data_IF_524084390906
#
_entry.id   IF_524084390906
#
_cell.length_a   1.000
_cell.length_b   1.000
_cell.length_c   1.000
_cell.angle_alpha   90.00
_cell.angle_beta   90.00
_cell.angle_gamma   90.00
#
_symmetry.space_group_name_H-M   'P 1'
#
loop_
_entity.id
_entity.type
_entity.pdbx_description
1 polymer ?
#
# COMPACT_ATOMS: atom_id res chain seq x y z
N UNK A 1 -9.59 73.77 -47.71
CA UNK A 1 -10.60 73.01 -47.35
C UNK A 1 -10.46 71.68 -46.27
N UNK A 2 -11.25 71.88 -45.33
CA UNK A 2 -11.01 71.80 -43.91
C UNK A 2 -11.04 70.33 -43.54
N UNK A 3 -9.77 69.99 -43.02
CA UNK A 3 -8.77 68.47 -42.57
C UNK A 3 -10.21 67.90 -41.11
N UNK A 4 -10.89 68.91 -40.82
CA UNK A 4 -11.48 67.99 -39.89
C UNK A 4 -12.52 66.52 -40.04
N UNK A 5 -12.90 66.17 -41.02
CA UNK A 5 -13.72 65.31 -40.99
C UNK A 5 -12.61 64.38 -41.32
N UNK A 6 -11.66 64.30 -41.78
CA UNK A 6 -10.55 63.02 -41.47
C UNK A 6 -10.44 62.89 -40.16
N UNK A 7 -10.14 63.70 -38.81
CA UNK A 7 -9.77 63.68 -37.79
C UNK A 7 -10.96 62.64 -37.09
N UNK A 8 -12.22 63.67 -36.99
CA UNK A 8 -13.31 63.20 -36.41
C UNK A 8 -13.46 61.08 -37.09
N UNK A 9 -13.36 60.89 -38.19
CA UNK A 9 -13.28 59.87 -38.62
C UNK A 9 -12.42 58.70 -37.84
N UNK A 10 -10.77 59.22 -37.74
CA UNK A 10 -10.07 58.87 -37.39
C UNK A 10 -10.38 58.79 -35.50
N UNK A 11 -10.44 59.40 -35.17
CA UNK A 11 -11.36 59.20 -33.83
C UNK A 11 -12.17 58.10 -33.58
N UNK A 12 -13.11 57.99 -34.57
CA UNK A 12 -14.12 57.19 -34.36
C UNK A 12 -13.80 55.67 -34.38
N UNK A 13 -12.97 55.57 -35.43
CA UNK A 13 -12.08 54.40 -35.74
C UNK A 13 -11.26 53.64 -34.71
N UNK A 14 -10.96 54.85 -34.08
CA UNK A 14 -10.13 53.69 -32.42
C UNK A 14 -10.85 53.81 -31.60
N UNK A 15 -11.93 54.36 -31.59
CA UNK A 15 -12.68 54.32 -30.72
C UNK A 15 -13.59 52.55 -30.40
N UNK A 16 -13.95 52.74 -31.88
CA UNK A 16 -14.81 51.11 -32.15
C UNK A 16 -13.43 50.00 -32.03
N UNK A 17 -12.19 50.48 -32.05
CA UNK A 17 -11.30 49.18 -31.91
C UNK A 17 -10.85 49.24 -30.44
N UNK A 18 -10.96 50.16 -29.76
CA UNK A 18 -10.60 49.75 -27.94
C UNK A 18 -11.78 49.53 -27.67
N UNK A 19 -12.96 49.68 -28.44
CA UNK A 19 -14.36 48.70 -27.77
C UNK A 19 -14.49 47.81 -28.18
N UNK A 20 -13.69 47.54 -29.17
CA UNK A 20 -13.67 45.82 -29.89
C UNK A 20 -12.62 45.03 -29.29
N UNK A 21 -11.32 45.66 -28.69
CA UNK A 21 -10.39 44.79 -27.83
C UNK A 21 -11.14 45.02 -26.21
N UNK A 22 -12.18 45.69 -26.02
CA UNK A 22 -12.70 45.63 -24.78
C UNK A 22 -13.14 44.23 -24.18
N UNK A 23 -14.12 44.11 -25.64
CA UNK A 23 -15.15 42.91 -25.60
C UNK A 23 -14.81 41.94 -25.72
N UNK A 24 -13.17 41.81 -26.34
CA UNK A 24 -12.21 40.64 -26.59
C UNK A 24 -11.64 40.20 -25.61
N UNK A 25 -11.07 40.84 -24.99
CA UNK A 25 -10.81 41.16 -23.52
C UNK A 25 -11.88 40.36 -22.73
N UNK A 26 -12.76 41.09 -22.85
CA UNK A 26 -13.99 40.43 -21.34
C UNK A 26 -14.85 39.00 -22.19
N UNK A 27 -14.40 38.84 -23.11
CA UNK A 27 -14.59 37.27 -23.99
C UNK A 27 -13.77 36.32 -23.69
N UNK A 28 -12.51 36.91 -23.57
CA UNK A 28 -11.61 35.89 -22.93
C UNK A 28 -11.22 35.70 -21.72
N UNK A 29 -11.60 36.74 -20.87
CA UNK A 29 -12.01 36.43 -19.20
C UNK A 29 -13.17 36.07 -19.32
N UNK A 30 -13.98 35.82 -19.86
CA UNK A 30 -15.16 34.97 -19.84
C UNK A 30 -14.88 33.53 -20.35
N UNK A 31 -14.47 32.87 -21.46
CA UNK A 31 -14.15 31.98 -21.73
C UNK A 31 -13.00 31.20 -21.25
N UNK A 32 -11.65 32.20 -20.42
CA UNK A 32 -10.58 31.38 -19.44
C UNK A 32 -11.97 31.25 -18.11
N UNK A 33 -13.17 31.65 -17.21
CA UNK A 33 -13.48 31.57 -16.01
C UNK A 33 -14.39 30.31 -16.74
N UNK A 34 -15.16 30.27 -17.50
CA UNK A 34 -15.52 29.15 -17.98
C UNK A 34 -14.87 27.39 -18.04
N UNK A 35 -13.21 27.63 -19.09
CA UNK A 35 -12.30 26.80 -19.11
C UNK A 35 -11.93 26.29 -17.51
N UNK A 36 -11.62 27.26 -16.82
CA UNK A 36 -12.02 27.20 -15.40
C UNK A 36 -12.74 27.04 -14.59
N UNK A 37 -13.99 26.46 -14.91
CA UNK A 37 -15.70 26.48 -14.33
C UNK A 37 -15.95 24.64 -14.94
N UNK A 38 -15.26 23.55 -15.96
CA UNK A 38 -15.43 22.85 -16.20
C UNK A 38 -15.44 21.63 -14.88
N UNK A 39 -14.70 22.11 -13.67
CA UNK A 39 -14.56 21.73 -12.20
C UNK A 39 -15.97 22.08 -11.69
N UNK A 40 -16.62 23.23 -12.07
CA UNK A 40 -17.97 23.43 -10.64
C UNK A 40 -19.14 22.41 -11.47
N UNK A 41 -19.37 21.87 -12.58
CA UNK A 41 -20.71 21.28 -12.58
C UNK A 41 -20.50 19.37 -12.38
N UNK A 42 -18.81 19.18 -12.12
CA UNK A 42 -18.46 17.89 -11.59
C UNK A 42 -18.57 18.05 -10.14
N UNK A 43 -18.32 18.96 -9.63
CA UNK A 43 -18.11 19.20 -7.99
C UNK A 43 -19.59 19.76 -7.69
N UNK A 44 -20.49 20.37 -8.57
CA UNK A 44 -21.80 20.84 -8.06
C UNK A 44 -22.49 19.07 -7.88
N UNK A 45 -22.19 18.03 -8.85
CA UNK A 45 -22.77 16.78 -8.76
C UNK A 45 -22.24 15.98 -7.65
N UNK A 46 -21.05 16.12 -7.12
CA UNK A 46 -19.90 15.90 -6.42
C UNK A 46 -21.10 16.44 -4.96
N UNK A 47 -20.90 17.80 -4.70
CA UNK A 47 -21.59 18.32 -3.72
C UNK A 47 -22.71 17.91 -3.16
N UNK A 48 -23.94 17.75 -4.11
CA UNK A 48 -25.25 17.62 -3.26
C UNK A 48 -25.86 16.16 -2.81
N UNK A 49 -24.84 15.40 -2.85
CA UNK A 49 -25.16 13.95 -2.25
C UNK A 49 -24.16 13.37 -1.57
N UNK A 50 -23.41 12.66 -1.95
CA UNK A 50 -22.04 11.79 -1.53
C UNK A 50 -21.06 12.74 -0.69
N UNK A 51 -20.72 11.72 0.05
CA UNK A 51 -19.43 12.25 1.21
C UNK A 51 -18.18 11.21 0.76
N UNK A 52 -17.14 12.12 0.75
CA UNK A 52 -15.73 11.45 0.44
C UNK A 52 -14.90 10.86 1.74
N UNK A 53 -14.19 10.41 1.93
CA UNK A 53 -13.28 9.86 2.72
C UNK A 53 -11.68 9.87 1.65
N UNK A 54 -10.61 9.99 2.67
CA UNK A 54 -9.15 9.84 2.01
C UNK A 54 -8.57 9.39 3.02
N UNK A 55 -7.19 8.58 3.18
CA UNK A 55 -6.42 8.60 3.50
C UNK A 55 -5.02 8.92 3.15
N UNK A 56 -4.48 9.85 3.56
CA UNK A 56 -3.04 10.66 3.34
C UNK A 56 -1.86 9.36 2.99
N UNK A 57 -2.05 9.70 1.61
CA UNK A 57 -0.49 9.09 1.50
C UNK A 57 0.64 8.73 1.64
N UNK A 58 1.41 7.31 2.19
CA UNK A 58 2.51 7.67 2.51
C UNK A 58 3.63 7.19 1.43
N UNK A 59 4.90 7.73 1.84
CA UNK A 59 6.07 7.29 1.20
C UNK A 59 6.76 6.13 0.91
N UNK A 60 6.29 4.54 1.42
CA UNK A 60 5.97 3.07 1.45
C UNK A 60 6.09 2.73 0.32
N UNK A 61 6.92 1.49 0.30
CA UNK A 61 7.01 0.95 -1.19
C UNK A 61 5.36 -0.18 -1.09
N UNK A 62 5.43 -0.66 -1.66
CA UNK A 62 4.25 -1.90 -1.87
C UNK A 62 3.11 -2.39 -1.23
N UNK A 63 3.46 -2.79 -0.12
CA UNK A 63 3.63 -3.39 1.23
C UNK A 63 2.71 -2.23 2.25
N UNK A 64 3.29 -0.95 2.29
CA UNK A 64 2.16 0.21 2.63
C UNK A 64 1.23 0.63 1.69
N UNK A 65 1.48 0.43 0.74
CA UNK A 65 0.34 1.10 0.20
C UNK A 65 -1.08 0.31 -0.59
N UNK A 66 -0.79 -1.15 -0.23
CA UNK A 66 -1.74 -1.79 0.17
C UNK A 66 -2.35 -1.76 1.37
N UNK A 67 -2.10 -1.12 2.54
CA UNK A 67 -2.19 -1.06 3.54
C UNK A 67 -3.26 0.19 3.60
N UNK A 68 -2.49 1.25 2.98
CA UNK A 68 -3.41 2.52 2.42
C UNK A 68 -4.68 2.06 1.91
N UNK A 69 -4.83 0.98 0.61
CA UNK A 69 -5.83 0.65 0.00
C UNK A 69 -6.97 0.06 0.97
N UNK A 70 -6.83 -0.97 1.60
CA UNK A 70 -7.43 -1.66 2.53
C UNK A 70 -7.98 -0.77 3.79
N UNK A 71 -7.26 0.03 4.22
CA UNK A 71 -7.53 0.99 5.58
C UNK A 71 -8.65 2.12 4.83
N UNK A 72 -8.34 2.47 3.81
CA UNK A 72 -8.93 3.12 2.58
C UNK A 72 -10.38 2.58 2.15
N UNK A 73 -10.78 1.55 2.31
CA UNK A 73 -11.53 0.63 1.76
C UNK A 73 -12.32 0.46 3.30
N UNK A 74 -12.13 0.26 4.23
CA UNK A 74 -12.60 0.24 5.46
C UNK A 74 -13.24 1.23 6.23
N UNK A 75 -12.36 2.49 6.17
CA UNK A 75 -12.90 3.54 6.68
C UNK A 75 -13.62 4.46 5.85
N UNK A 76 -14.08 4.19 4.31
CA UNK A 76 -15.05 4.48 3.78
C UNK A 76 -15.91 4.03 3.83
N UNK A 77 -16.18 2.94 4.12
CA UNK A 77 -17.45 1.73 4.46
C UNK A 77 -17.93 2.41 6.08
N UNK A 78 -17.32 2.63 7.27
CA UNK A 78 -17.79 2.47 8.35
C UNK A 78 -18.27 4.24 8.26
N UNK A 79 -17.47 4.98 7.56
CA UNK A 79 -18.43 6.13 7.57
C UNK A 79 -19.25 6.76 6.80
N UNK A 80 -20.02 5.35 5.95
CA UNK A 80 -20.98 5.51 5.02
C UNK A 80 -20.29 6.63 3.52
N UNK A 81 -18.99 6.73 3.29
CA UNK A 81 -18.41 7.80 2.77
C UNK A 81 -17.96 7.62 1.51
N UNK A 82 -17.44 7.53 -0.10
CA UNK A 82 -17.21 6.95 -0.95
C UNK A 82 -15.45 7.41 -0.83
N UNK A 83 -14.36 6.37 -0.74
CA UNK A 83 -12.99 6.44 -0.78
C UNK A 83 -12.15 7.26 -1.79
N UNK A 84 -11.42 8.02 -2.07
CA UNK A 84 -11.05 9.04 -3.29
C UNK A 84 -9.95 9.30 -2.60
N UNK A 85 -8.74 9.27 -4.08
CA UNK A 85 -7.31 9.92 -3.98
C UNK A 85 -7.18 11.30 -4.88
N UNK A 86 -6.64 11.93 -4.08
CA UNK A 86 -6.77 13.32 -4.62
C UNK A 86 -5.83 13.20 -5.65
N UNK A 87 -6.49 14.08 -6.99
CA UNK A 87 -5.65 14.28 -8.37
C UNK A 87 -4.25 15.35 -7.84
N UNK A 88 -4.59 16.18 -6.60
CA UNK A 88 -3.31 17.53 -6.72
C UNK A 88 -1.89 16.74 -6.82
N UNK A 89 -1.66 15.68 -6.87
CA UNK A 89 -0.33 15.07 -6.48
C UNK A 89 0.46 14.50 -7.69
N UNK A 90 2.09 15.26 -7.88
CA UNK A 90 2.84 15.12 -8.81
C UNK A 90 2.90 13.60 -9.56
N UNK A 91 3.55 13.20 -10.42
CA UNK A 91 3.47 11.96 -11.16
C UNK A 91 4.85 11.70 -10.26
N UNK A 92 5.67 12.54 -10.00
CA UNK A 92 7.28 12.46 -9.90
C UNK A 92 6.66 12.83 -8.12
N UNK A 93 6.14 12.50 -7.11
CA UNK A 93 5.90 12.24 -6.24
C UNK A 93 6.40 10.73 -5.68
N UNK A 94 6.97 10.44 -5.13
CA UNK A 94 7.03 9.16 -4.64
C UNK A 94 5.88 8.03 -4.19
N UNK A 95 4.97 8.73 -3.62
CA UNK A 95 4.13 8.27 -3.06
C UNK A 95 3.03 7.75 -4.00
N UNK A 96 2.88 8.63 -5.25
CA UNK A 96 2.03 8.61 -6.51
C UNK A 96 2.95 7.02 -7.37
N UNK A 97 4.28 7.36 -7.48
CA UNK A 97 4.79 6.50 -8.13
C UNK A 97 4.74 4.87 -7.48
N UNK A 98 4.66 4.83 -6.16
CA UNK A 98 4.75 3.43 -5.58
C UNK A 98 3.30 2.95 -5.27
N UNK A 99 2.72 3.86 -5.71
CA UNK A 99 0.94 3.83 -5.66
C UNK A 99 0.53 3.18 -6.93
N UNK A 100 1.28 3.67 -8.36
CA UNK A 100 0.92 3.23 -9.67
C UNK A 100 1.55 1.91 -10.08
N UNK A 101 2.81 1.65 -9.28
CA UNK A 101 3.02 0.26 -9.13
C UNK A 101 2.62 -0.93 -8.58
N UNK A 102 1.83 -0.25 -7.52
CA UNK A 102 0.56 -1.23 -6.56
C UNK A 102 -0.56 -1.57 -7.64
N UNK A 103 -0.91 -0.66 -8.40
CA UNK A 103 -2.05 -0.70 -9.21
C UNK A 103 -1.58 -1.06 -10.22
N UNK A 104 -0.22 -1.20 -11.33
CA UNK A 104 -0.31 -2.16 -11.85
C UNK A 104 0.48 -3.82 -11.70
N UNK A 105 0.35 -3.96 -10.87
CA UNK A 105 0.53 -5.34 -10.11
C UNK A 105 -0.81 -5.65 -9.69
N UNK A 106 -1.99 -5.34 -9.17
CA UNK A 106 -3.29 -4.93 -8.77
C UNK A 106 -3.75 -4.18 -9.78
N UNK A 107 -4.69 -4.25 -10.81
CA UNK A 107 -4.84 -3.25 -11.81
C UNK A 107 -6.46 -3.20 -11.08
N UNK A 108 -7.32 -4.05 -10.18
CA UNK A 108 -9.10 -3.58 -9.72
C UNK A 108 -9.01 -2.82 -8.40
N UNK A 109 -7.84 -2.45 -7.55
CA UNK A 109 -7.40 -1.41 -7.02
C UNK A 109 -7.93 0.15 -7.50
N UNK A 110 -7.92 0.01 -8.53
CA UNK A 110 -8.70 1.24 -9.13
C UNK A 110 -10.00 1.24 -8.82
N UNK A 111 -11.08 0.34 -8.92
CA UNK A 111 -12.33 0.38 -8.34
C UNK A 111 -12.78 0.62 -6.92
N UNK A 112 -11.64 0.64 -6.48
CA UNK A 112 -11.85 0.97 -5.23
C UNK A 112 -11.93 2.29 -4.70
N UNK A 113 -11.65 3.10 -5.14
CA UNK A 113 -11.81 4.84 -5.31
C UNK A 113 -12.38 5.44 -6.81
N UNK A 114 -12.10 6.81 -6.37
CA UNK A 114 -12.33 8.02 -7.39
C UNK A 114 -11.08 8.88 -7.38
N UNK A 115 -11.31 9.56 -8.29
CA UNK A 115 -10.07 10.50 -8.59
C UNK A 115 -10.59 11.49 -8.21
N UNK A 116 -10.67 12.78 -7.20
CA UNK A 116 -10.99 13.82 -7.11
C UNK A 116 -10.26 14.94 -6.94
N UNK A 117 -10.30 16.17 -7.48
CA UNK A 117 -9.65 17.09 -6.31
C UNK A 117 -10.68 17.71 -5.60
N UNK A 118 -10.23 17.92 -4.69
CA UNK A 118 -11.71 18.89 -3.73
C UNK A 118 -11.31 20.40 -3.51
N UNK A 119 -12.16 21.19 -3.82
CA UNK A 119 -11.98 22.39 -3.73
C UNK A 119 -11.13 22.46 -2.08
N UNK A 120 -10.33 23.06 -2.08
CA UNK A 120 -9.56 23.85 -0.59
C UNK A 120 -10.50 24.10 0.41
N UNK A 121 -11.49 24.32 0.60
CA UNK A 121 -12.35 25.12 1.10
C UNK A 121 -13.57 24.15 1.60
N UNK A 122 -13.19 23.15 0.55
CA UNK A 122 -14.36 22.08 1.12
C UNK A 122 -13.95 20.48 1.96
N UNK A 123 -11.95 20.47 1.88
CA UNK A 123 -11.72 19.74 2.25
C UNK A 123 -11.31 19.92 3.59
N UNK A 124 -11.29 18.79 4.72
CA UNK A 124 -11.47 19.11 5.77
C UNK A 124 -10.33 17.77 5.70
N UNK A 125 -8.71 18.16 6.62
CA UNK A 125 -7.86 17.47 7.18
C UNK A 125 -8.16 17.28 8.92
N UNK A 126 -8.30 16.18 9.31
CA UNK A 126 -8.08 15.59 10.60
C UNK A 126 -6.99 14.72 10.71
N UNK A 127 -6.24 14.77 12.26
CA UNK A 127 -5.25 13.72 13.11
C UNK A 127 -6.09 12.67 12.79
N UNK A 128 -5.46 11.13 12.60
CA UNK A 128 -5.71 10.04 12.53
C UNK A 128 -4.57 8.88 13.23
N UNK A 129 -5.18 8.52 14.42
CA UNK A 129 -3.98 7.14 14.86
C UNK A 129 -2.87 8.65 15.55
N UNK A 130 -3.33 9.78 15.74
CA UNK A 130 -2.25 10.80 16.88
C UNK A 130 -2.69 10.16 18.33
N UNK A 131 -1.79 10.17 18.44
CA UNK A 131 -1.70 9.91 20.27
C UNK A 131 -0.61 10.53 21.10
N UNK A 132 -0.91 11.46 21.91
CA UNK A 132 -0.25 12.16 22.75
C UNK A 132 0.75 13.49 21.75
N UNK A 133 -0.30 13.52 21.27
CA UNK A 133 0.02 15.04 20.18
C UNK A 133 0.96 14.08 18.98
N UNK A 134 1.28 12.88 18.63
CA UNK A 134 2.50 12.27 18.24
C UNK A 134 1.95 11.51 17.10
N UNK A 135 1.81 10.89 15.48
CA UNK A 135 1.11 10.06 14.96
C UNK A 135 2.23 9.05 15.42
N UNK A 136 1.17 7.83 15.90
CA UNK A 136 1.78 6.69 15.76
C UNK A 136 1.24 5.75 15.61
N UNK A 137 1.40 5.75 14.03
CA UNK A 137 0.93 4.92 12.65
C UNK A 137 0.65 3.51 12.45
N UNK A 138 0.57 2.78 13.79
CA UNK A 138 0.68 1.68 14.07
C UNK A 138 -0.13 1.36 15.03
N UNK A 139 -0.63 1.89 15.85
CA UNK A 139 -1.77 2.22 17.02
C UNK A 139 -3.43 2.16 16.04
N UNK A 140 -4.28 1.48 16.50
CA UNK A 140 -5.69 1.62 16.10
C UNK A 140 -6.41 2.74 16.58
N UNK A 141 -6.97 3.58 15.71
CA UNK A 141 -7.80 4.30 15.89
C UNK A 141 -9.18 3.71 15.53
N UNK A 142 -10.39 3.95 16.15
CA UNK A 142 -12.09 3.67 15.38
C UNK A 142 -12.65 4.67 14.06
N UNK A 143 -12.24 4.53 12.93
CA UNK A 143 -13.06 5.50 11.88
C UNK A 143 -14.05 6.08 12.70
N UNK A 144 -14.90 5.70 13.09
CA UNK A 144 -16.05 6.09 13.77
C UNK A 144 -16.00 7.99 14.37
N UNK A 145 -14.69 7.63 15.33
CA UNK A 145 -14.48 8.67 15.61
C UNK A 145 -14.97 9.84 15.37
N UNK A 146 -14.47 9.80 13.66
CA UNK A 146 -15.05 10.62 12.75
C UNK A 146 -16.09 10.66 12.20
N UNK A 147 -17.27 10.45 12.89
CA UNK A 147 -18.61 9.85 12.33
C UNK A 147 -19.36 11.36 12.52
N UNK A 148 -18.86 12.01 13.16
CA UNK A 148 -19.55 13.34 13.50
C UNK A 148 -19.28 14.52 12.19
N UNK A 149 -18.40 13.99 11.81
CA UNK A 149 -17.95 14.97 10.38
C UNK A 149 -18.51 14.92 9.56
N UNK A 150 -18.95 16.31 8.97
CA UNK A 150 -19.94 16.75 8.27
C UNK A 150 -19.67 17.41 6.44
N UNK A 151 -17.82 17.23 7.03
CA UNK A 151 -17.75 18.07 5.25
C UNK A 151 -17.31 16.74 4.31
N UNK A 152 -17.73 17.70 3.38
CA UNK A 152 -18.00 17.16 1.90
C UNK A 152 -16.86 16.09 1.82
N UNK A 153 -15.57 16.23 1.90
CA UNK A 153 -14.47 15.71 1.67
C UNK A 153 -13.62 15.57 3.09
N UNK A 154 -13.41 15.07 3.55
CA UNK A 154 -12.88 14.11 4.75
C UNK A 154 -11.85 13.38 4.01
N UNK A 155 -10.52 14.05 4.42
CA UNK A 155 -8.63 13.41 4.33
C UNK A 155 -8.20 13.05 6.42
N UNK A 156 -8.06 11.65 6.05
CA UNK A 156 -7.40 11.19 7.77
C UNK A 156 -6.09 11.48 7.34
N UNK A 157 -5.48 12.39 8.52
CA UNK A 157 -4.34 12.30 8.97
C UNK A 157 -3.58 11.57 9.56
N UNK A 158 -2.64 10.63 8.42
CA UNK A 158 -1.86 9.50 9.40
C UNK A 158 -0.49 9.43 8.39
N UNK A 159 0.57 8.91 9.42
CA UNK A 159 1.92 8.25 8.61
C UNK A 159 1.63 6.90 7.85
N UNK A 160 1.05 6.25 8.07
CA UNK A 160 1.19 4.69 7.89
C UNK A 160 -0.97 3.88 8.27
N UNK A 161 -1.22 3.45 8.12
CA UNK A 161 -2.53 2.58 8.16
C UNK A 161 -2.35 0.85 8.89
N UNK A 162 -1.09 0.58 9.11
CA UNK A 162 -0.87 -0.95 9.15
C UNK A 162 -1.50 -1.63 10.62
N UNK A 163 -2.57 -1.59 10.80
CA UNK A 163 -3.10 -2.35 12.01
C UNK A 163 -4.25 -3.20 11.04
N UNK A 164 -4.35 -4.47 11.78
CA UNK A 164 -5.44 -5.69 11.21
C UNK A 164 -6.79 -5.27 11.17
N UNK A 165 -7.14 -4.60 12.66
CA UNK A 165 -8.55 -4.34 12.54
C UNK A 165 -9.20 -3.13 11.32
N UNK A 166 -8.25 -2.40 10.42
CA UNK A 166 -7.80 -1.72 9.20
C UNK A 166 -8.47 -2.60 8.04
N UNK A 167 -8.72 -3.65 7.70
CA UNK A 167 -8.68 -4.78 7.03
C UNK A 167 -9.73 -5.80 7.64
N UNK A 168 -9.57 -6.51 8.71
CA UNK A 168 -10.18 -7.28 9.51
C UNK A 168 -11.95 -7.65 8.63
N UNK A 169 -12.18 -6.80 9.10
CA UNK A 169 -13.90 -6.70 8.75
C UNK A 169 -14.42 -7.08 7.07
N UNK A 170 -13.04 -6.73 6.66
CA UNK A 170 -13.33 -6.38 4.63
C UNK A 170 -12.76 -7.30 4.42
N UNK A 171 -11.60 -8.22 4.74
CA UNK A 171 -10.79 -9.11 3.91
C UNK A 171 -11.29 -9.63 3.42
N UNK A 172 -12.62 -10.32 2.74
CA UNK A 172 -12.95 -10.91 1.89
C UNK A 172 -13.15 -10.22 0.76
N UNK A 173 -13.85 -8.78 0.84
CA UNK A 173 -14.29 -7.84 -0.09
C UNK A 173 -13.23 -7.32 -0.66
N UNK A 174 -11.78 -7.02 0.47
CA UNK A 174 -10.40 -6.35 -0.60
C UNK A 174 -9.93 -7.01 -0.89
N UNK A 175 -9.84 -8.84 -1.00
CA UNK A 175 -9.39 -9.84 -1.90
C UNK A 175 -9.96 -9.64 -3.18
N UNK A 176 -10.93 -9.39 -3.55
CA UNK A 176 -11.32 -9.11 -4.32
C UNK A 176 -10.89 -8.26 -5.83
N UNK A 177 -9.74 -7.33 -4.79
CA UNK A 177 -9.34 -6.16 -5.73
C UNK A 177 -7.84 -6.55 -5.82
N UNK A 178 -7.25 -7.64 -5.23
CA UNK A 178 -6.04 -8.02 -5.24
C UNK A 178 -6.05 -9.67 -6.58
N UNK A 179 -6.63 -8.69 -7.66
CA UNK A 179 -5.96 -9.63 -8.88
C UNK A 179 -4.94 -9.32 -9.44
N UNK A 180 -4.13 -10.36 -9.61
CA UNK A 180 -2.68 -10.05 -10.24
C UNK A 180 -2.93 -9.56 -12.02
N UNK A 181 -2.17 -8.47 -12.08
CA UNK A 181 -2.29 -8.16 -13.84
C UNK A 181 -1.86 -9.49 -14.65
N UNK A 182 -2.27 -9.76 -15.64
CA UNK A 182 -1.73 -10.53 -16.45
C UNK A 182 0.14 -10.87 -17.09
N UNK A 183 0.61 -9.67 -17.14
CA UNK A 183 2.22 -9.94 -17.25
C UNK A 183 2.83 -10.11 -15.69
N UNK A 184 2.75 -9.99 -14.82
CA UNK A 184 2.30 -10.37 -13.87
C UNK A 184 2.53 -11.86 -13.15
N UNK A 185 1.70 -12.57 -13.70
CA UNK A 185 0.98 -13.76 -14.16
C UNK A 185 2.28 -14.47 -14.65
N UNK A 186 2.30 -14.11 -16.07
CA UNK A 186 2.89 -14.62 -17.19
C UNK A 186 4.57 -14.78 -16.31
N UNK A 187 4.86 -13.58 -16.09
CA UNK A 187 6.47 -13.74 -15.89
C UNK A 187 6.63 -14.48 -14.33
N UNK A 188 5.85 -14.45 -13.75
CA UNK A 188 5.56 -15.86 -12.16
C UNK A 188 5.94 -17.14 -13.22
N UNK A 189 4.41 -17.65 -13.65
CA UNK A 189 4.80 -18.92 -14.19
C UNK A 189 5.57 -19.02 -15.02
N UNK A 190 6.69 -18.38 -16.08
CA UNK A 190 7.89 -18.55 -16.39
C UNK A 190 9.12 -18.66 -15.43
N UNK A 191 8.86 -17.80 -14.66
CA UNK A 191 9.78 -18.11 -13.48
C UNK A 191 9.58 -19.76 -12.65
N UNK A 192 8.36 -19.75 -12.40
CA UNK A 192 7.97 -21.09 -11.86
C UNK A 192 8.59 -22.15 -12.86
N UNK A 193 8.33 -22.43 -13.76
CA UNK A 193 8.36 -23.41 -14.70
C UNK A 193 10.33 -23.59 -15.04
N UNK A 194 11.05 -22.23 -15.09
CA UNK A 194 12.62 -21.98 -14.85
C UNK A 194 13.34 -22.76 -13.91
N UNK A 195 12.48 -22.84 -12.63
CA UNK A 195 12.73 -22.95 -11.65
C UNK A 195 12.05 -24.55 -10.88
N UNK A 196 11.22 -25.30 -11.59
CA UNK A 196 10.83 -26.55 -11.26
C UNK A 196 9.75 -26.34 -9.47
N UNK A 197 9.47 -25.25 -9.32
CA UNK A 197 8.57 -25.11 -8.26
C UNK A 197 7.40 -25.57 -8.39
N UNK A 198 6.81 -26.22 -9.45
CA UNK A 198 5.59 -26.93 -9.45
C UNK A 198 5.88 -28.21 -8.73
N UNK A 199 5.73 -28.02 -7.49
CA UNK A 199 6.14 -29.17 -6.47
C UNK A 199 5.11 -30.12 -5.98
N UNK A 200 4.34 -31.34 -6.00
CA UNK A 200 3.87 -31.70 -5.51
C UNK A 200 4.03 -31.88 -3.62
N UNK A 201 5.05 -31.94 -3.00
CA UNK A 201 5.76 -31.90 -1.75
C UNK A 201 5.29 -30.45 -0.92
N UNK A 202 4.89 -29.39 -1.97
CA UNK A 202 4.53 -27.80 -1.13
C UNK A 202 6.03 -27.08 -0.97
N UNK A 203 6.52 -25.65 -1.01
CA UNK A 203 7.10 -25.50 -0.90
C UNK A 203 7.35 -24.37 0.56
N UNK A 204 8.24 -24.43 1.55
CA UNK A 204 8.26 -23.53 2.27
C UNK A 204 8.83 -21.41 1.93
N UNK A 205 7.98 -20.69 1.76
CA UNK A 205 8.46 -19.51 1.66
C UNK A 205 8.82 -18.95 3.11
N UNK A 206 9.64 -18.15 3.01
CA UNK A 206 9.94 -16.76 3.90
C UNK A 206 10.55 -15.80 3.57
N UNK A 207 10.18 -14.94 3.99
CA UNK A 207 10.71 -13.47 4.04
C UNK A 207 11.22 -12.80 5.01
N UNK A 208 12.81 -12.55 4.64
CA UNK A 208 13.83 -11.99 5.29
C UNK A 208 13.79 -10.52 4.94
N UNK A 209 13.89 -9.37 5.38
CA UNK A 209 14.36 -8.05 6.33
C UNK A 209 15.29 -7.88 6.64
N UNK A 210 16.53 -7.64 5.64
CA UNK A 210 17.77 -7.35 6.13
C UNK A 210 17.73 -5.68 6.11
N UNK A 211 18.22 -4.91 4.71
CA UNK A 211 18.89 -3.90 4.52
C UNK A 211 18.41 -2.51 5.53
N UNK A 212 17.46 -2.13 5.39
CA UNK A 212 17.00 -0.62 6.27
C UNK A 212 17.15 -1.43 7.80
N UNK A 213 16.18 -2.32 8.08
CA UNK A 213 16.31 -3.15 9.59
C UNK A 213 17.89 -3.22 9.83
N UNK A 214 18.78 -3.26 9.11
CA UNK A 214 20.34 -3.40 10.12
C UNK A 214 20.66 -1.43 10.45
N UNK A 215 19.93 -0.51 9.33
CA UNK A 215 20.08 0.57 9.99
C UNK A 215 19.41 1.15 11.08
N UNK A 216 18.22 0.68 11.37
CA UNK A 216 17.59 0.91 12.41
C UNK A 216 17.46 -0.23 13.88
N UNK A 217 18.68 -0.72 13.55
CA UNK A 217 18.56 -1.85 14.50
C UNK A 217 17.89 -2.90 15.06
N UNK A 218 16.83 -3.38 13.86
CA UNK A 218 15.46 -4.62 13.95
C UNK A 218 16.05 -5.69 13.44
N UNK A 219 17.08 -5.73 12.60
CA UNK A 219 17.52 -7.11 12.37
C UNK A 219 17.31 -8.08 13.68
N UNK A 220 16.77 -9.39 13.16
CA UNK A 220 16.86 -10.68 13.87
C UNK A 220 18.10 -11.29 13.07
N UNK A 221 19.28 -12.08 14.69
CA UNK A 221 20.45 -12.36 14.26
C UNK A 221 20.38 -13.82 13.60
N UNK A 222 21.48 -14.25 12.48
CA UNK A 222 21.51 -14.93 11.69
C UNK A 222 21.30 -16.45 12.32
N UNK A 223 21.64 -16.86 13.22
CA UNK A 223 21.43 -18.29 13.79
C UNK A 223 20.01 -18.39 13.95
N UNK A 224 19.14 -16.83 14.50
CA UNK A 224 17.85 -17.10 15.22
C UNK A 224 17.38 -17.58 14.20
N UNK A 225 17.58 -16.61 12.57
CA UNK A 225 16.78 -16.86 11.58
C UNK A 225 17.04 -18.18 10.90
N UNK A 226 18.06 -19.08 10.87
CA UNK A 226 18.17 -20.07 10.59
C UNK A 226 17.26 -21.04 11.80
N UNK A 227 17.31 -21.11 13.30
CA UNK A 227 16.76 -21.93 13.85
C UNK A 227 15.50 -21.66 13.49
N UNK A 228 14.93 -20.36 13.59
CA UNK A 228 13.17 -20.23 12.96
C UNK A 228 12.54 -20.90 11.69
N UNK A 229 13.66 -20.81 10.36
CA UNK A 229 13.76 -21.78 9.14
C UNK A 229 13.99 -23.40 9.65
N UNK A 230 14.50 -23.73 9.96
CA UNK A 230 14.48 -25.14 10.51
C UNK A 230 13.63 -25.63 11.17
N UNK A 231 12.38 -24.67 12.43
CA UNK A 231 11.77 -25.28 12.59
C UNK A 231 10.88 -25.61 11.94
N UNK A 232 10.54 -24.13 11.00
CA UNK A 232 9.43 -24.83 9.82
C UNK A 232 9.29 -25.66 9.17
N UNK A 233 10.48 -25.84 8.29
CA UNK A 233 10.79 -26.60 7.65
C UNK A 233 10.26 -28.22 8.19
N UNK A 234 11.11 -28.42 9.57
CA UNK A 234 10.77 -29.72 9.99
C UNK A 234 9.23 -29.97 10.27
N UNK A 235 8.67 -28.48 11.09
CA UNK A 235 7.04 -29.11 11.34
C UNK A 235 6.50 -29.35 10.05
N UNK A 236 6.59 -28.28 9.10
CA UNK A 236 5.79 -28.68 8.00
C UNK A 236 6.42 -29.43 6.94
N UNK A 237 7.21 -30.57 7.84
CA UNK A 237 7.76 -31.85 6.57
C UNK A 237 8.13 -31.07 4.76
N UNK A 238 8.89 -29.78 5.11
CA UNK A 238 9.34 -29.14 3.89
C UNK A 238 10.94 -29.49 3.61
N UNK A 239 11.22 -29.80 2.41
CA UNK A 239 12.48 -29.74 1.84
C UNK A 239 12.56 -28.80 0.85
N UNK A 240 11.90 -27.93 0.04
CA UNK A 240 11.98 -27.65 -0.76
C UNK A 240 12.19 -25.69 -0.33
N UNK A 241 12.80 -24.37 -0.09
CA UNK A 241 12.60 -23.28 0.27
C UNK A 241 12.75 -22.27 -0.94
N UNK A 242 12.28 -21.32 -1.04
CA UNK A 242 11.60 -19.63 -1.85
C UNK A 242 11.83 -19.00 -0.55
N UNK A 243 13.40 -18.36 -0.78
CA UNK A 243 13.57 -17.35 0.51
C UNK A 243 12.99 -15.58 -0.74
N UNK A 244 12.17 -14.81 0.03
CA UNK A 244 12.23 -13.27 -0.49
C UNK A 244 13.17 -12.62 0.61
N UNK A 245 13.44 -11.85 0.17
CA UNK A 245 13.72 -10.32 0.89
C UNK A 245 14.86 -9.39 -0.11
N UNK A 246 15.33 -8.33 0.63
CA UNK A 246 16.22 -7.08 0.67
C UNK A 246 17.90 -7.70 0.16
N UNK A 247 18.14 -8.34 1.08
CA UNK A 247 20.15 -8.76 0.87
C UNK A 247 20.21 -9.99 0.34
N UNK A 248 20.25 -9.96 -1.12
CA UNK A 248 20.96 -11.37 -1.96
C UNK A 248 21.61 -11.70 -1.22
N UNK A 249 22.65 -11.46 -1.07
CA UNK A 249 24.36 -12.19 -0.48
C UNK A 249 24.07 -12.78 1.05
N UNK A 250 23.13 -11.98 1.52
CA UNK A 250 22.47 -12.81 3.02
C UNK A 250 21.56 -14.05 2.75
N UNK A 251 20.69 -13.85 2.04
CA UNK A 251 20.06 -14.78 1.76
C UNK A 251 20.34 -16.41 1.11
N UNK A 252 21.73 -15.83 0.17
CA UNK A 252 22.17 -17.17 -0.29
C UNK A 252 23.12 -18.36 0.96
N UNK A 253 23.74 -16.94 2.01
CA UNK A 253 24.72 -17.59 2.74
C UNK A 253 23.41 -18.47 3.52
N UNK A 254 22.53 -18.27 3.46
CA UNK A 254 21.05 -18.52 4.58
C UNK A 254 20.66 -19.88 3.84
N UNK A 255 20.66 -20.00 2.46
CA UNK A 255 20.41 -21.10 1.92
C UNK A 255 21.40 -22.37 2.09
N UNK A 256 22.85 -21.46 1.97
CA UNK A 256 24.08 -22.55 1.97
C UNK A 256 24.17 -23.16 2.97
N UNK A 257 24.14 -22.81 4.69
CA UNK A 257 24.09 -23.16 5.90
C UNK A 257 22.59 -24.24 5.66
N UNK A 258 21.82 -23.98 4.98
CA UNK A 258 20.69 -25.10 5.30
C UNK A 258 20.72 -26.26 4.69
N UNK A 259 21.38 -25.93 3.15
CA UNK A 259 21.79 -27.42 2.88
C UNK A 259 22.82 -28.14 3.37
N UNK A 260 23.91 -27.04 3.75
CA UNK A 260 25.30 -27.95 4.58
C UNK A 260 24.76 -29.15 5.64
N UNK A 261 23.33 -28.30 6.10
CA UNK A 261 23.09 -28.83 7.50
C UNK A 261 21.90 -30.26 6.53
N UNK A 262 21.82 -30.29 5.57
CA UNK A 262 20.64 -31.08 5.35
C UNK A 262 19.39 -31.51 5.63
N UNK A 263 19.19 -29.79 5.89
CA UNK A 263 17.89 -29.36 6.09
C UNK A 263 16.81 -29.52 4.58
N UNK A 264 17.45 -29.09 3.82
CA UNK A 264 16.64 -28.88 2.62
C UNK A 264 17.43 -29.47 1.49
N UNK A 265 16.66 -29.80 0.38
CA UNK A 265 17.23 -30.46 -0.70
C UNK A 265 17.38 -29.30 -1.94
N UNK A 266 15.94 -28.47 -2.21
CA UNK A 266 16.51 -27.50 -2.99
C UNK A 266 15.74 -25.80 -2.54
N UNK A 267 16.44 -24.95 -2.95
CA UNK A 267 16.68 -23.71 -2.40
C UNK A 267 16.92 -22.68 -3.16
N UNK A 268 15.90 -21.58 -3.40
CA UNK A 268 15.96 -20.04 -4.18
C UNK A 268 15.39 -19.36 -3.46
N UNK A 269 16.62 -18.14 -4.06
CA UNK A 269 16.63 -16.76 -3.63
C UNK A 269 15.80 -16.18 -4.93
N UNK A 270 14.65 -15.33 -4.83
CA UNK A 270 14.30 -14.51 -5.52
C UNK A 270 14.82 -13.88 -6.09
N UNK A 271 15.03 -13.36 -6.98
CA UNK A 271 15.44 -12.61 -7.93
C UNK A 271 14.83 -11.19 -8.66
N UNK A 272 13.93 -11.60 -8.17
CA UNK A 272 12.42 -10.75 -9.02
C UNK A 272 12.03 -9.47 -8.93
N UNK A 273 10.92 -8.71 -9.53
CA UNK A 273 10.07 -7.63 -8.67
C UNK A 273 8.85 -7.94 -7.87
N UNK A 274 8.94 -7.02 -6.97
CA UNK A 274 7.51 -7.29 -5.82
C UNK A 274 6.66 -7.97 -6.16
N UNK A 275 5.92 -7.38 -7.48
CA UNK A 275 4.61 -8.18 -7.65
C UNK A 275 4.92 -9.24 -8.87
N UNK A 276 5.73 -10.11 -8.65
CA UNK A 276 6.19 -11.28 -9.32
C UNK A 276 6.36 -12.17 -8.05
N UNK A 277 7.28 -11.43 -6.88
CA UNK A 277 7.39 -12.69 -5.73
C UNK A 277 6.26 -12.52 -4.94
N UNK A 278 5.35 -11.56 -4.69
CA UNK A 278 3.68 -11.64 -4.15
C UNK A 278 2.73 -12.50 -4.99
N UNK A 279 2.77 -13.08 -6.64
CA UNK A 279 1.97 -13.52 -7.09
C UNK A 279 2.64 -15.39 -6.86
N UNK A 280 4.59 -15.91 -6.96
CA UNK A 280 5.19 -16.88 -6.80
C UNK A 280 4.26 -17.21 -5.10
N UNK A 281 4.35 -16.10 -4.44
CA UNK A 281 3.58 -16.69 -2.93
C UNK A 281 2.79 -16.84 -2.96
N UNK A 282 1.41 -16.33 -3.96
CA UNK A 282 0.07 -16.86 -4.04
C UNK A 282 0.07 -18.16 -4.83
N UNK A 283 1.06 -18.66 -5.60
CA UNK A 283 1.04 -20.33 -6.25
C UNK A 283 1.47 -20.89 -5.40
N UNK A 284 2.80 -20.73 -5.07
CA UNK A 284 3.66 -22.11 -4.78
C UNK A 284 3.92 -22.20 -3.17
N UNK A 285 3.57 -21.28 -2.50
CA UNK A 285 3.73 -21.21 -0.82
C UNK A 285 2.61 -22.16 0.05
N UNK A 286 3.32 -23.25 0.08
CA UNK A 286 2.29 -24.18 0.94
C UNK A 286 2.33 -23.91 2.42
N UNK A 287 3.49 -23.42 2.94
CA UNK A 287 3.58 -22.03 4.16
C UNK A 287 4.48 -21.16 4.15
N UNK A 288 4.31 -20.63 4.85
CA UNK A 288 5.42 -19.17 4.68
C UNK A 288 6.02 -18.76 6.10
N UNK A 289 7.11 -18.09 6.29
CA UNK A 289 7.56 -17.42 7.90
C UNK A 289 8.19 -16.22 7.12
N UNK A 290 7.02 -15.23 8.09
CA UNK A 290 7.28 -13.93 8.10
C UNK A 290 8.50 -14.01 9.55
N UNK A 291 9.65 -13.61 9.03
CA UNK A 291 11.21 -13.83 9.78
C UNK A 291 11.03 -12.33 11.01
N UNK A 292 9.98 -11.12 10.24
CA UNK A 292 10.33 -9.92 11.23
C UNK A 292 8.82 -9.75 11.25
N UNK A 293 7.63 -8.80 12.44
CA UNK A 293 6.40 -9.86 12.19
C UNK A 293 5.88 -7.96 11.79
N UNK A 294 6.99 -6.68 11.74
CA UNK A 294 6.59 -5.11 11.59
C UNK A 294 7.04 -5.32 9.79
N UNK A 295 7.11 -6.48 9.31
CA UNK A 295 7.73 -6.32 7.72
C UNK A 295 6.44 -5.99 6.81
N UNK A 296 5.96 -5.05 6.46
CA UNK A 296 4.34 -5.07 5.35
C UNK A 296 4.51 -5.80 4.42
N UNK A 297 5.66 -6.08 3.70
CA UNK A 297 5.42 -7.02 2.11
C UNK A 297 5.30 -8.42 2.91
N UNK A 298 6.51 -8.85 4.21
CA UNK A 298 6.02 -10.22 4.16
C UNK A 298 4.57 -10.40 4.79
N UNK A 299 4.03 -9.66 5.41
CA UNK A 299 2.70 -9.79 5.97
C UNK A 299 1.95 -10.27 4.41
N UNK A 300 2.10 -9.40 3.53
CA UNK A 300 1.27 -9.22 2.02
C UNK A 300 1.36 -10.25 1.29
N UNK A 301 2.76 -10.44 1.14
CA UNK A 301 2.46 -11.52 0.87
C UNK A 301 2.22 -13.23 1.52
N UNK A 302 2.22 -13.30 2.63
CA UNK A 302 1.80 -14.12 3.19
C UNK A 302 0.15 -14.17 3.39
N UNK A 303 -0.29 -13.10 3.57
CA UNK A 303 -1.95 -12.88 2.85
C UNK A 303 -2.26 -13.31 1.45
N UNK A 304 -1.65 -13.89 1.02
CA UNK A 304 -1.60 -14.02 -0.54
C UNK A 304 -1.64 -15.45 -1.17
N UNK A 305 -1.11 -16.29 0.28
CA UNK A 305 -0.82 -17.60 0.51
C UNK A 305 -2.21 -18.41 0.11
N UNK A 306 -2.33 -19.20 -0.28
CA UNK A 306 -3.80 -20.57 -0.53
C UNK A 306 -3.91 -21.01 1.14
N UNK A 307 -2.68 -20.84 1.62
CA UNK A 307 -2.89 -21.66 3.26
C UNK A 307 -2.28 -21.09 4.46
N UNK A 308 -3.64 -20.45 5.03
CA UNK A 308 -3.39 -19.39 6.49
C UNK A 308 -2.99 -20.08 7.77
N UNK A 309 -2.96 -21.45 7.43
CA UNK A 309 -3.11 -22.47 8.62
C UNK A 309 -1.81 -22.69 8.92
N UNK A 310 -0.64 -22.48 7.98
CA UNK A 310 0.50 -22.96 7.58
C UNK A 310 1.71 -21.13 7.70
N UNK A 311 1.00 -20.36 8.30
CA UNK A 311 1.54 -18.70 8.14
C UNK A 311 2.38 -19.02 9.68
N UNK A 312 3.27 -18.55 9.32
CA UNK A 312 4.35 -18.65 10.76
C UNK A 312 4.87 -17.34 10.85
N UNK A 313 5.54 -16.26 11.98
CA UNK A 313 5.89 -15.37 12.35
C UNK A 313 6.54 -15.28 13.31
N UNK A 314 8.00 -14.94 13.13
CA UNK A 314 8.72 -14.72 14.26
C UNK A 314 8.68 -13.57 15.14
N UNK A 315 8.09 -13.79 16.09
CA UNK A 315 7.51 -12.73 17.57
C UNK A 315 9.53 -11.69 18.24
N UNK A 316 9.03 -10.83 18.24
CA UNK A 316 10.03 -10.10 18.72
C UNK A 316 9.27 -9.30 19.63
N UNK A 317 9.20 -9.84 21.27
CA UNK A 317 8.77 -8.63 22.09
C UNK A 317 9.33 -7.45 22.57
N UNK A 318 10.35 -7.30 21.96
CA UNK A 318 11.30 -6.52 23.34
C UNK A 318 11.52 -5.00 22.58
N UNK A 319 11.20 -5.13 20.62
CA UNK A 319 11.84 -4.02 19.87
C UNK A 319 10.94 -2.86 19.03
N UNK A 320 9.29 -3.33 20.09
CA UNK A 320 8.40 -2.15 19.33
C UNK A 320 7.26 -2.16 20.62
N UNK A 321 8.09 -1.53 21.56
CA UNK A 321 6.91 -0.99 22.73
C UNK A 321 5.68 -0.13 22.65
N UNK A 322 4.82 0.17 21.76
CA UNK A 322 3.68 0.68 21.42
C UNK A 322 2.40 -0.29 20.84
N UNK A 323 3.57 -1.33 20.13
CA UNK A 323 2.63 -2.28 19.54
C UNK A 323 1.76 -3.03 20.22
N UNK A 324 0.77 -3.33 20.60
CA UNK A 324 0.26 -4.52 20.80
C UNK A 324 0.25 -5.73 19.80
N UNK A 325 0.66 -6.94 19.93
CA UNK A 325 0.84 -7.96 19.14
C UNK A 325 -0.13 -8.70 18.54
N UNK A 326 -2.15 -8.50 18.80
CA UNK A 326 -2.87 -8.87 18.13
C UNK A 326 -3.38 -7.80 16.96
N UNK A 327 -2.70 -6.70 17.26
CA UNK A 327 -2.64 -5.19 15.95
C UNK A 327 -2.00 -5.65 14.70
N UNK A 328 -1.25 -6.22 14.07
CA UNK A 328 -0.13 -6.50 12.91
C UNK A 328 -0.62 -7.41 12.43
N UNK A 329 -1.06 -8.35 13.28
CA UNK A 329 -0.98 -9.98 12.42
C UNK A 329 -2.45 -10.54 11.85
N UNK A 330 -2.82 -11.25 11.32
CA UNK A 330 -3.97 -12.15 11.48
C UNK A 330 -3.73 -13.29 12.38
N UNK A 331 -4.66 -14.23 12.87
CA UNK A 331 -4.18 -15.14 13.74
C UNK A 331 -3.47 -16.35 13.33
N UNK A 332 -2.31 -16.22 12.75
CA UNK A 332 -1.02 -16.92 11.96
C UNK A 332 -0.44 -17.29 13.70
N UNK A 333 0.53 -18.64 12.88
CA UNK A 333 1.49 -18.78 13.99
C UNK A 333 2.47 -18.18 14.27
N UNK A 334 2.16 -17.84 15.89
CA UNK A 334 3.25 -17.11 16.74
C UNK A 334 4.03 -17.90 17.14
N UNK A 335 5.71 -17.88 16.78
CA UNK A 335 6.75 -18.55 17.20
C UNK A 335 7.76 -17.73 17.77
N UNK A 336 8.37 -17.75 18.64
CA UNK A 336 9.30 -17.35 19.38
C UNK A 336 10.94 -18.19 19.57
N UNK A 337 12.14 -17.55 19.81
CA UNK A 337 13.18 -18.14 20.36
C UNK A 337 13.37 -17.48 21.58
N UNK A 338 13.70 -18.76 22.60
CA UNK A 338 14.72 -18.73 23.41
C UNK A 338 15.13 -19.82 23.70
N UNK A 339 16.55 -19.44 24.91
CA UNK A 339 17.30 -21.00 25.03
C UNK A 339 17.64 -21.76 24.21
N UNK A 340 17.64 -20.97 23.24
CA UNK A 340 18.75 -21.40 21.85
C UNK A 340 17.60 -22.61 21.17
N UNK A 341 16.41 -22.44 21.19
CA UNK A 341 15.25 -23.36 20.81
C UNK A 341 13.94 -22.35 20.39
N UNK A 342 13.34 -22.64 19.12
CA UNK A 342 12.33 -22.34 18.64
C UNK A 342 11.18 -22.91 19.07
N UNK A 343 10.46 -22.03 19.81
CA UNK A 343 8.83 -22.37 20.34
C UNK A 343 7.60 -21.97 19.67
N UNK A 344 6.57 -22.78 19.94
CA UNK A 344 5.10 -22.01 19.39
C UNK A 344 5.04 -20.78 20.95
N UNK A 345 4.40 -19.34 20.30
CA UNK A 345 4.35 -19.04 21.39
C UNK A 345 2.51 -18.28 21.66
N UNK A 346 1.82 -18.87 22.66
CA UNK A 346 0.65 -18.65 23.11
C UNK A 346 0.74 -17.05 23.58
N UNK A 347 -0.43 -16.09 22.75
CA UNK A 347 -0.74 -14.74 22.59
C UNK A 347 -1.66 -14.81 23.61
N UNK A 348 -1.21 -14.20 24.59
CA UNK A 348 -2.67 -13.49 25.82
C UNK A 348 -3.30 -11.95 24.99
N UNK A 349 -4.14 -11.94 24.32
CA UNK A 349 -4.70 -10.46 23.75
C UNK A 349 -5.07 -9.71 24.67
#
# INVERSE_FOLDING_TARGET
>A
MSRKPLRILRLILIIVLLILAAINLHLFQVYISTLYNDDCEEILKAVLKDKYLSVKGNHGRIGNQLWTFAAGLSFAKALNRTFYISKNVDIHDKIMKERIITERIFPRLKDLYVHIRPPKSMEKVVPHSHFYGKDDCCRYQDPLDHASETSPFLMLDTSFTQHIKNIYENIDEFKKYLEFNSQIKIKGRRYMDANALRSSDGILCAHIRMTDFVRINRTVPREVLLALTEYVLVKEKKKKILLFGDDRSFLHEMLHALTKKGKIETGIVSDNESGVDLFLASEVCSSYLITHQSTTFGFWSAFLTKNWKSVYFYYVPYQEPTLYRSDFLLPWNAIGYSGNQVAPITLVN
#
